data_IF_529898502543
#
_entry.id   IF_529898502543
#
_cell.length_a   1.000
_cell.length_b   1.000
_cell.length_c   1.000
_cell.angle_alpha   90.00
_cell.angle_beta   90.00
_cell.angle_gamma   90.00
#
_symmetry.space_group_name_H-M   'P 1'
#
loop_
_entity.id
_entity.type
_entity.pdbx_description
1 polymer ?
#
# COMPACT_ATOMS: atom_id res chain seq x y z
N UNK A 1 -8.04 9.38 -16.03
CA UNK A 1 -7.32 9.29 -15.12
C UNK A 1 -5.73 8.42 -15.77
N UNK A 2 -4.47 8.84 -15.53
CA UNK A 2 -3.19 8.00 -16.12
C UNK A 2 -2.94 6.92 -15.68
N UNK A 3 -1.84 6.37 -16.16
CA UNK A 3 -1.58 4.54 -16.23
C UNK A 3 -1.14 4.47 -15.09
N UNK A 4 -0.61 5.50 -14.54
CA UNK A 4 -0.09 5.36 -12.82
C UNK A 4 -1.00 5.43 -12.20
N UNK A 5 -1.67 6.26 -12.28
CA UNK A 5 -3.14 6.58 -10.95
C UNK A 5 -4.39 5.17 -11.14
N UNK A 6 -4.11 4.94 -12.31
CA UNK A 6 -4.94 3.16 -12.51
C UNK A 6 -4.57 2.24 -12.02
N UNK A 7 -3.40 2.35 -11.67
CA UNK A 7 -2.30 1.31 -11.24
C UNK A 7 -2.51 1.09 -9.74
N UNK A 8 -2.32 2.72 -9.56
CA UNK A 8 -2.13 2.67 -7.56
C UNK A 8 -3.86 2.56 -7.51
N UNK A 9 -4.86 2.66 -8.13
CA UNK A 9 -6.33 3.08 -7.71
C UNK A 9 -6.52 1.16 -7.69
N UNK A 10 -5.99 0.34 -8.71
CA UNK A 10 -6.30 -1.14 -8.11
C UNK A 10 -5.97 -1.76 -7.21
N UNK A 11 -4.38 -1.16 -7.04
CA UNK A 11 -3.43 -1.44 -5.51
C UNK A 11 -4.37 -1.26 -4.60
N UNK A 12 -4.58 -0.06 -4.47
CA UNK A 12 -5.38 0.36 -3.48
C UNK A 12 -6.56 -0.49 -3.07
N UNK A 13 -7.58 -0.84 -4.19
CA UNK A 13 -8.67 -1.40 -4.07
C UNK A 13 -8.50 -3.22 -3.78
N UNK A 14 -7.26 -3.44 -4.10
CA UNK A 14 -6.85 -5.08 -3.86
C UNK A 14 -6.47 -5.12 -2.23
N UNK A 15 -5.26 -4.09 -1.36
CA UNK A 15 -5.30 -4.11 -0.36
C UNK A 15 -6.25 -4.04 0.85
N UNK A 16 -7.08 -3.43 -0.03
CA UNK A 16 -9.00 -2.85 1.12
C UNK A 16 -9.39 -4.48 0.53
N UNK A 17 -9.35 -5.27 0.04
CA UNK A 17 -10.00 -5.90 -0.32
C UNK A 17 -9.16 -7.57 0.46
N UNK A 18 -10.28 -8.06 1.61
CA UNK A 18 -9.34 -9.10 2.30
C UNK A 18 -9.77 -10.30 1.88
N UNK A 19 -10.12 -10.64 0.92
CA UNK A 19 -10.50 -11.92 0.16
C UNK A 19 -8.74 -12.15 -0.68
N UNK A 20 -7.86 -11.15 -0.56
CA UNK A 20 -6.97 -11.35 -1.61
C UNK A 20 -5.91 -11.62 -0.23
N UNK A 21 -4.34 -12.13 -0.83
CA UNK A 21 -3.59 -12.48 0.44
C UNK A 21 -2.21 -12.73 -0.49
N UNK A 22 -1.27 -13.37 0.95
CA UNK A 22 0.28 -13.26 0.17
C UNK A 22 0.39 -14.77 -0.85
N UNK A 23 1.00 -15.45 -2.15
CA UNK A 23 1.26 -16.60 -2.23
C UNK A 23 2.49 -15.99 -2.94
N UNK A 24 3.47 -17.52 -3.20
CA UNK A 24 4.41 -17.19 -4.03
C UNK A 24 4.04 -18.34 -4.95
N UNK A 25 3.22 -19.17 -4.90
CA UNK A 25 2.90 -20.27 -5.89
C UNK A 25 1.84 -20.05 -6.68
N UNK A 26 1.16 -19.05 -5.79
CA UNK A 26 -0.75 -18.61 -6.79
C UNK A 26 -0.44 -17.29 -6.61
N UNK A 27 0.70 -16.57 -6.97
CA UNK A 27 0.48 -14.91 -7.42
C UNK A 27 -0.05 -14.27 -8.32
N UNK A 28 -0.88 -14.82 -9.17
CA UNK A 28 -1.12 -14.09 -10.17
C UNK A 28 -2.97 -13.50 -10.14
N UNK A 29 -3.19 -13.69 -9.03
CA UNK A 29 -4.69 -13.51 -8.65
C UNK A 29 -5.17 -14.82 -8.04
N UNK A 30 -6.41 -14.66 -7.27
CA UNK A 30 -6.26 -13.37 -6.60
C UNK A 30 -5.66 -13.30 -5.09
N UNK A 31 -4.20 -14.17 -5.09
CA UNK A 31 -3.40 -14.03 -4.50
C UNK A 31 -1.92 -13.27 -4.89
N UNK A 32 -1.15 -12.29 -4.32
CA UNK A 32 0.09 -11.97 -4.88
C UNK A 32 0.87 -12.42 -3.98
N UNK A 33 2.35 -12.11 -5.22
CA UNK A 33 3.79 -11.72 -3.90
C UNK A 33 3.98 -10.35 -4.42
N UNK A 34 4.88 -10.15 -3.57
CA UNK A 34 5.79 -8.65 -3.57
C UNK A 34 5.74 -8.34 -5.62
N UNK A 35 6.54 -8.82 -6.38
CA UNK A 35 6.59 -8.45 -7.47
C UNK A 35 5.18 -8.81 -8.17
N UNK A 36 4.35 -10.25 -8.06
CA UNK A 36 3.53 -10.03 -8.89
C UNK A 36 2.54 -9.47 -8.94
N UNK A 37 2.11 -8.92 -7.66
CA UNK A 37 1.68 -6.77 -7.15
C UNK A 37 1.31 -6.29 -7.47
N UNK A 38 2.99 -5.59 -7.61
CA UNK A 38 3.42 -4.36 -8.38
C UNK A 38 3.21 -4.48 -10.44
N UNK A 39 3.15 -5.75 -10.57
CA UNK A 39 3.01 -6.23 -12.07
C UNK A 39 1.94 -6.05 -12.34
N UNK A 40 1.11 -6.85 -11.64
CA UNK A 40 -0.27 -6.69 -11.89
C UNK A 40 -1.73 -5.32 -11.56
N UNK A 41 -0.96 -4.38 -10.42
CA UNK A 41 -1.14 -3.42 -10.88
C UNK A 41 -1.33 -2.47 -11.94
N UNK A 42 -0.38 -2.70 -12.64
CA UNK A 42 0.27 -2.18 -14.22
C UNK A 42 -0.65 -2.80 -15.07
N UNK A 43 -0.28 -4.20 -15.27
CA UNK A 43 -1.31 -4.89 -16.34
C UNK A 43 -2.30 -5.14 -16.13
N UNK A 44 -2.98 -5.68 -14.88
CA UNK A 44 -4.33 -5.87 -14.79
C UNK A 44 -5.40 -4.49 -14.62
N UNK A 45 -4.77 -3.86 -13.94
CA UNK A 45 -5.15 -2.04 -13.05
C UNK A 45 -5.04 -1.49 -14.07
N UNK A 46 -3.91 -0.82 -14.88
CA UNK A 46 -3.63 -0.24 -15.86
C UNK A 46 -3.75 -0.35 -17.13
N UNK A 47 -4.06 -1.80 -17.55
CA UNK A 47 -3.71 -2.30 -18.69
C UNK A 47 -2.71 -1.66 -19.66
N UNK A 48 -1.32 -1.97 -19.29
CA UNK A 48 -0.32 -2.40 -19.54
C UNK A 48 0.06 -3.58 -20.19
N UNK A 49 0.89 -3.80 -21.48
CA UNK A 49 0.63 -5.50 -22.08
C UNK A 49 1.88 -6.01 -21.45
N UNK A 50 2.36 -6.13 -20.34
CA UNK A 50 3.19 -6.89 -19.66
C UNK A 50 3.13 -8.17 -20.17
N UNK A 51 4.44 -8.39 -20.54
CA UNK A 51 4.22 -10.19 -20.44
C UNK A 51 5.11 -10.84 -19.43
N UNK A 52 4.70 -11.46 -18.66
CA UNK A 52 4.47 -11.99 -17.67
C UNK A 52 5.73 -13.37 -17.34
N UNK A 53 6.05 -13.97 -18.88
CA UNK A 53 6.79 -14.60 -19.16
C UNK A 53 8.12 -14.09 -18.61
N UNK A 54 8.05 -12.56 -19.38
CA UNK A 54 9.49 -11.96 -19.09
C UNK A 54 10.17 -11.14 -18.24
N UNK A 55 9.23 -11.01 -17.29
CA UNK A 55 8.78 -9.68 -15.95
C UNK A 55 8.09 -10.67 -14.97
N UNK A 56 8.52 -11.20 -14.05
CA UNK A 56 7.66 -11.88 -13.29
C UNK A 56 7.68 -11.85 -11.68
N UNK A 57 9.62 -11.85 -11.60
CA UNK A 57 10.07 -11.62 -10.17
C UNK A 57 11.10 -10.40 -10.10
N UNK A 58 11.25 -10.54 -8.67
CA UNK A 58 12.70 -9.64 -8.14
C UNK A 58 13.70 -8.99 -9.13
N UNK A 59 14.12 -10.38 -9.33
CA UNK A 59 15.26 -10.66 -10.16
C UNK A 59 15.49 -10.18 -11.63
N UNK A 60 14.06 -9.83 -12.28
CA UNK A 60 14.03 -9.69 -13.54
C UNK A 60 13.01 -8.44 -13.65
N UNK A 61 12.79 -7.31 -12.79
CA UNK A 61 11.73 -6.42 -12.60
C UNK A 61 13.02 -4.85 -13.32
N UNK A 62 13.89 -5.23 -14.29
CA UNK A 62 14.00 -4.30 -14.89
C UNK A 62 13.79 -4.89 -16.64
N UNK A 63 13.16 -5.81 -17.01
CA UNK A 63 12.36 -5.95 -18.04
C UNK A 63 10.90 -4.58 -18.07
N UNK A 64 10.30 -4.35 -17.22
CA UNK A 64 9.91 -3.44 -17.30
C UNK A 64 9.66 -2.41 -17.99
N UNK A 65 11.60 -1.76 -18.19
CA UNK A 65 11.80 -0.66 -18.98
C UNK A 65 11.42 -0.76 -20.89
N UNK A 66 10.36 -1.84 -21.04
CA UNK A 66 10.51 -2.62 -22.21
C UNK A 66 8.95 -2.49 -22.49
N UNK A 67 8.09 -1.57 -21.36
CA UNK A 67 7.03 -1.44 -21.25
C UNK A 67 6.61 -0.06 -20.89
N UNK A 68 7.77 0.51 -21.43
CA UNK A 68 7.29 2.28 -20.93
C UNK A 68 7.54 2.46 -19.81
N UNK A 69 8.38 1.77 -18.86
CA UNK A 69 8.85 2.31 -17.61
C UNK A 69 10.38 2.87 -18.05
N UNK A 70 10.56 4.03 -17.08
CA UNK A 70 12.12 4.60 -16.83
C UNK A 70 12.94 4.76 -15.93
N UNK A 71 14.16 3.98 -15.78
CA UNK A 71 14.31 4.00 -14.29
C UNK A 71 14.78 5.91 -13.52
N UNK A 72 14.36 5.64 -12.65
CA UNK A 72 14.26 7.09 -11.68
C UNK A 72 15.09 7.60 -10.32
N UNK A 73 15.65 6.37 -10.01
CA UNK A 73 16.31 5.69 -9.53
C UNK A 73 16.86 7.52 -9.30
N UNK A 74 18.43 7.45 -9.67
CA UNK A 74 18.90 9.17 -9.50
C UNK A 74 18.36 10.31 -9.35
N UNK A 75 16.98 10.53 -9.73
CA UNK A 75 15.96 11.86 -9.52
C UNK A 75 15.17 11.50 -7.95
N UNK A 76 15.28 10.54 -7.29
CA UNK A 76 14.49 10.46 -6.03
C UNK A 76 15.67 10.18 -4.89
N UNK A 77 15.80 10.54 -3.70
CA UNK A 77 16.17 10.13 -2.63
C UNK A 77 15.13 9.35 -1.75
N UNK A 78 16.03 8.00 -1.64
CA UNK A 78 15.21 6.74 -1.03
C UNK A 78 15.74 6.82 0.12
N UNK A 79 16.23 7.43 0.81
CA UNK A 79 16.30 7.57 1.98
C UNK A 79 14.92 8.57 2.48
N UNK A 80 14.62 9.34 2.22
CA UNK A 80 13.08 10.23 2.22
C UNK A 80 12.25 10.26 1.77
N UNK A 81 12.15 9.03 0.59
CA UNK A 81 11.10 9.45 -0.49
C UNK A 81 11.12 10.42 -1.48
N UNK A 82 11.75 11.46 -1.25
CA UNK A 82 11.90 12.91 -1.79
C UNK A 82 12.08 12.33 -3.52
N UNK A 83 11.07 12.71 -4.18
CA UNK A 83 11.03 12.77 -5.58
C UNK A 83 10.25 11.49 -6.20
N UNK A 84 9.71 11.40 -5.23
CA UNK A 84 8.84 9.51 -5.41
C UNK A 84 7.46 10.28 -5.71
N UNK A 85 7.13 10.07 -6.99
CA UNK A 85 5.68 10.03 -7.69
C UNK A 85 4.75 9.07 -7.42
N UNK A 86 3.21 8.72 -7.06
CA UNK A 86 2.58 8.03 -7.48
C UNK A 86 2.22 6.98 -8.31
N UNK A 87 2.20 5.77 -8.41
CA UNK A 87 2.62 4.48 -9.26
C UNK A 87 4.19 4.44 -9.66
N UNK A 88 4.87 4.82 -8.64
CA UNK A 88 6.64 4.30 -8.96
C UNK A 88 6.20 2.88 -8.11
N UNK A 89 6.92 2.01 -8.76
CA UNK A 89 7.77 0.99 -8.42
C UNK A 89 9.18 0.82 -7.62
N UNK A 90 8.99 0.66 -6.26
CA UNK A 90 10.21 0.85 -5.45
C UNK A 90 10.81 -1.22 -5.55
N UNK A 91 11.88 -1.08 -5.49
CA UNK A 91 12.63 -2.69 -5.64
C UNK A 91 13.96 -2.58 -5.67
N UNK A 92 14.02 -3.92 -4.95
CA UNK A 92 15.23 -4.75 -4.74
C UNK A 92 15.55 -5.71 -5.27
N UNK A 93 16.93 -6.25 -5.30
CA UNK A 93 17.24 -7.83 -5.42
C UNK A 93 18.57 -8.05 -5.03
N UNK A 94 18.79 -8.87 -4.49
CA UNK A 94 20.04 -9.25 -3.79
C UNK A 94 20.95 -10.29 -4.10
N UNK A 95 20.15 -11.41 -3.97
CA UNK A 95 20.27 -12.55 -4.58
C UNK A 95 19.08 -13.90 -4.55
N UNK A 96 19.44 -14.95 -5.46
CA UNK A 96 18.09 -15.77 -5.02
C UNK A 96 16.51 -15.33 -5.05
N UNK A 97 16.21 -15.60 -3.84
CA UNK A 97 14.72 -15.50 -3.02
C UNK A 97 15.00 -14.07 -2.81
N UNK A 98 15.67 -13.16 -2.17
CA UNK A 98 16.01 -12.05 -1.73
C UNK A 98 15.98 -10.81 -1.91
N UNK A 99 14.48 -10.19 -2.29
CA UNK A 99 14.08 -9.12 -2.78
C UNK A 99 12.77 -8.76 -2.56
N UNK A 100 12.55 -7.51 -2.96
CA UNK A 100 11.24 -6.97 -2.64
C UNK A 100 10.91 -5.93 -3.34
N UNK A 101 9.48 -5.75 -3.65
CA UNK A 101 8.83 -4.73 -4.37
C UNK A 101 7.77 -3.77 -3.39
N UNK A 102 7.74 -2.55 -3.97
CA UNK A 102 6.23 -2.00 -3.39
C UNK A 102 5.95 -1.05 -4.31
N UNK A 103 4.88 -0.18 -4.41
CA UNK A 103 3.98 0.64 -5.10
C UNK A 103 3.58 1.62 -4.33
N UNK A 104 4.43 2.99 -4.55
CA UNK A 104 4.54 4.08 -4.13
C UNK A 104 2.76 4.96 -4.49
N UNK A 105 2.46 4.90 -3.37
CA UNK A 105 0.73 5.23 -3.73
C UNK A 105 0.81 6.80 -3.74
N UNK A 106 1.67 7.50 -3.35
CA UNK A 106 1.85 9.28 -2.98
C UNK A 106 1.45 9.46 -1.52
N UNK A 107 1.48 10.84 -1.44
CA UNK A 107 1.74 10.95 0.07
C UNK A 107 2.53 10.33 1.42
N UNK A 108 3.65 9.84 0.87
CA UNK A 108 4.61 9.17 1.72
C UNK A 108 4.06 8.00 2.02
N UNK A 109 3.71 7.21 1.56
CA UNK A 109 2.76 5.88 1.03
C UNK A 109 3.43 5.05 0.42
N UNK A 110 2.99 3.43 0.98
CA UNK A 110 3.29 2.35 -0.63
C UNK A 110 2.68 1.11 0.07
N UNK A 111 1.94 0.76 -1.34
CA UNK A 111 1.41 -0.51 -1.07
C UNK A 111 1.98 -2.03 -1.26
N UNK A 112 1.88 -2.82 -0.79
CA UNK A 112 2.67 -3.66 -1.18
C UNK A 112 2.28 -4.71 -0.74
N UNK A 113 2.35 -6.37 -1.25
CA UNK A 113 2.33 -7.82 -0.86
C UNK A 113 3.66 -8.11 -0.26
N UNK A 114 3.69 -8.55 1.35
CA UNK A 114 4.39 -8.58 1.95
C UNK A 114 5.04 -9.69 2.62
N UNK A 115 3.35 -10.68 2.69
CA UNK A 115 3.77 -11.99 3.57
C UNK A 115 3.58 -11.72 4.78
N UNK A 116 3.33 -12.91 5.78
CA UNK A 116 3.48 -12.73 6.86
C UNK A 116 5.34 -12.65 7.49
N UNK A 117 5.76 -11.85 8.74
CA UNK A 117 6.45 -11.91 9.26
C UNK A 117 7.48 -13.07 9.81
N UNK A 118 6.61 -13.88 10.11
CA UNK A 118 6.93 -15.35 10.64
C UNK A 118 6.29 -16.37 10.08
N UNK A 119 7.17 -17.18 9.52
CA UNK A 119 6.42 -18.60 8.88
C UNK A 119 6.23 -18.52 7.50
N UNK A 120 5.76 -19.80 6.74
CA UNK A 120 5.46 -19.86 5.61
C UNK A 120 4.41 -19.44 5.08
N UNK A 121 4.64 -18.37 3.77
CA UNK A 121 3.57 -17.67 3.20
C UNK A 121 2.21 -18.91 3.45
N UNK A 122 0.98 -18.32 3.74
CA UNK A 122 -0.45 -18.51 3.40
C UNK A 122 -1.14 -18.47 2.25
N UNK A 123 -1.73 -18.99 1.62
CA UNK A 123 -2.74 -18.98 0.48
C UNK A 123 -4.02 -18.23 0.94
N UNK A 124 -4.47 -16.68 0.37
CA UNK A 124 -6.00 -16.29 0.96
C UNK A 124 -5.20 -15.21 1.80
N UNK A 125 -6.29 -14.21 2.20
CA UNK A 125 -5.62 -13.12 2.94
C UNK A 125 -5.42 -13.76 4.25
N UNK A 126 -4.22 -13.22 5.01
CA UNK A 126 -4.36 -13.35 6.33
C UNK A 126 -4.11 -12.51 7.40
N UNK A 127 -4.45 -11.03 7.25
CA UNK A 127 -4.32 -10.02 7.63
C UNK A 127 -3.43 -9.24 7.34
N UNK A 128 -3.33 -8.30 6.96
CA UNK A 128 -2.61 -7.69 6.03
C UNK A 128 -0.71 -7.86 5.70
N UNK A 129 -1.45 -9.02 5.10
CA UNK A 129 -0.37 -9.41 4.04
C UNK A 129 -0.28 -8.57 2.29
N UNK A 130 -1.54 -7.85 2.12
CA UNK A 130 -1.24 -6.93 1.04
C UNK A 130 -1.38 -5.68 1.87
N UNK A 131 -0.48 -4.35 2.31
CA UNK A 131 -0.95 -4.06 2.91
C UNK A 131 -0.54 -2.23 2.80
N UNK A 132 -1.14 -1.47 3.24
CA UNK A 132 -0.40 0.38 2.74
C UNK A 132 -0.02 0.85 3.77
N UNK A 133 1.58 1.51 4.24
CA UNK A 133 2.19 1.66 4.72
C UNK A 133 2.68 2.87 4.68
N UNK A 134 3.72 3.86 5.83
CA UNK A 134 4.17 4.76 5.80
C UNK A 134 5.46 4.46 4.75
N UNK A 135 6.11 5.17 3.56
CA UNK A 135 6.94 4.77 3.25
C UNK A 135 8.20 4.67 4.33
N UNK A 136 8.90 3.90 4.13
CA UNK A 136 10.21 3.07 5.27
C UNK A 136 11.02 3.45 4.26
N UNK A 137 12.82 4.13 4.34
CA UNK A 137 14.03 3.15 4.05
C UNK A 137 14.36 2.12 4.30
N UNK A 138 13.83 1.44 3.34
CA UNK A 138 14.63 -0.22 3.25
C UNK A 138 16.10 -0.60 1.85
N UNK A 139 16.00 -1.57 1.58
CA UNK A 139 16.60 -1.72 0.83
C UNK A 139 16.54 -1.46 -0.65
N UNK A 140 16.10 -0.31 -0.74
CA UNK A 140 15.72 0.39 -2.42
C UNK A 140 16.52 0.41 -2.99
N UNK A 141 16.91 -0.17 -4.09
CA UNK A 141 17.97 0.13 -4.88
C UNK A 141 17.65 0.61 -6.36
N UNK A 142 16.13 0.39 -6.63
CA UNK A 142 15.76 0.80 -8.09
C UNK A 142 14.69 2.03 -7.94
N UNK A 143 13.94 2.81 -8.17
CA UNK A 143 12.50 3.34 -8.50
C UNK A 143 12.22 3.52 -10.20
N UNK A 144 11.36 2.63 -10.83
CA UNK A 144 10.60 2.55 -12.01
C UNK A 144 9.62 3.22 -12.09
N UNK A 145 9.45 4.78 -13.13
CA UNK A 145 8.30 5.30 -13.40
C UNK A 145 7.85 4.96 -14.78
N UNK A 146 6.41 4.61 -14.76
CA UNK A 146 6.02 4.68 -16.23
C UNK A 146 5.50 5.93 -16.63
N UNK A 147 6.15 6.13 -17.92
CA UNK A 147 6.45 7.29 -18.70
C UNK A 147 5.77 7.40 -20.00
N UNK A 148 5.38 6.11 -20.31
CA UNK A 148 4.17 5.72 -21.48
C UNK A 148 3.10 6.82 -21.63
N UNK A 149 2.52 7.31 -22.69
CA UNK A 149 1.70 7.87 -23.06
C UNK A 149 0.24 6.97 -22.71
N UNK A 150 -0.77 7.29 -22.11
CA UNK A 150 -1.90 7.13 -21.88
C UNK A 150 -2.94 8.61 -22.19
N UNK A 151 -3.95 7.63 -22.79
CA UNK A 151 -5.36 8.82 -23.16
C UNK A 151 -6.35 8.23 -22.80
N UNK A 152 -6.58 7.45 -21.84
CA UNK A 152 -7.69 7.37 -21.33
C UNK A 152 -8.11 8.10 -20.19
N UNK A 153 -9.51 8.93 -20.38
CA UNK A 153 -9.98 10.52 -19.29
C UNK A 153 -11.19 9.90 -18.92
N UNK A 154 -11.46 8.60 -18.47
CA UNK A 154 -12.87 7.93 -18.23
C UNK A 154 -12.13 7.15 -16.26
N UNK A 155 -12.67 7.93 -15.84
CA UNK A 155 -12.60 7.24 -14.04
C UNK A 155 -13.27 6.69 -13.94
N UNK A 156 -12.69 4.73 -14.08
CA UNK A 156 -13.50 3.83 -13.30
C UNK A 156 -14.46 3.82 -12.17
N UNK A 157 -15.74 3.43 -12.72
CA UNK A 157 -16.71 2.99 -11.57
C UNK A 157 -15.58 2.88 -10.22
N UNK A 158 -16.06 3.18 -9.41
CA UNK A 158 -15.30 3.05 -7.53
C UNK A 158 -13.98 3.93 -7.28
N UNK A 159 -13.57 5.02 -8.41
CA UNK A 159 -12.13 5.83 -8.78
C UNK A 159 -12.40 6.51 -7.19
N UNK A 160 -11.09 5.96 -6.45
CA UNK A 160 -10.83 6.66 -5.02
C UNK A 160 -10.08 7.79 -5.65
N UNK A 161 -9.76 8.91 -4.90
CA UNK A 161 -8.71 9.65 -5.43
C UNK A 161 -7.77 9.62 -4.05
N UNK A 162 -6.60 9.56 -4.72
CA UNK A 162 -5.23 8.79 -3.89
C UNK A 162 -4.84 10.38 -2.32
N UNK A 163 -5.64 11.43 -3.02
CA UNK A 163 -5.53 12.71 -1.98
C UNK A 163 -6.51 12.92 -1.30
N UNK A 164 -7.65 11.96 -1.20
CA UNK A 164 -8.73 11.64 -0.49
C UNK A 164 -8.84 10.21 0.06
N UNK A 165 -7.85 9.40 -0.33
CA UNK A 165 -8.02 8.04 -0.11
C UNK A 165 -8.36 8.03 1.92
N UNK A 166 -7.58 9.17 2.71
CA UNK A 166 -7.90 9.02 3.68
C UNK A 166 -8.70 9.93 4.12
N UNK A 167 -9.33 10.41 3.33
CA UNK A 167 -10.78 11.44 3.30
C UNK A 167 -12.15 10.89 3.29
N UNK A 168 -12.58 9.54 2.80
CA UNK A 168 -13.18 8.81 2.80
C UNK A 168 -13.12 8.01 3.78
N UNK A 169 -13.39 9.11 5.07
CA UNK A 169 -13.99 8.53 6.41
C UNK A 169 -14.94 7.27 6.55
N UNK A 170 -15.81 7.76 5.41
CA UNK A 170 -17.18 7.49 5.70
C UNK A 170 -16.81 5.06 5.09
N UNK A 171 -15.62 5.09 4.87
CA UNK A 171 -15.26 3.57 4.25
C UNK A 171 -14.27 3.45 5.59
N UNK A 172 -13.72 3.95 5.99
CA UNK A 172 -12.82 3.06 6.99
C UNK A 172 -13.08 2.26 8.09
N UNK A 173 -13.39 1.21 8.37
CA UNK A 173 -13.65 0.39 9.36
C UNK A 173 -14.16 1.23 11.09
N UNK A 174 -14.42 0.73 11.82
CA UNK A 174 -15.16 1.32 13.05
C UNK A 174 -14.43 0.40 13.47
N UNK A 175 -12.99 0.38 14.29
CA UNK A 175 -12.16 -0.39 15.52
C UNK A 175 -12.42 -0.08 16.47
N UNK A 176 -12.54 -0.54 17.49
CA UNK A 176 -11.84 -0.53 19.10
C UNK A 176 -11.52 -2.06 19.44
N UNK A 177 -11.62 -1.68 21.36
CA UNK A 177 -11.08 -2.61 21.78
C UNK A 177 -11.54 -3.96 21.39
N UNK A 178 -10.06 -4.99 21.59
CA UNK A 178 -10.76 -6.36 20.98
C UNK A 178 -10.29 -6.84 19.22
N UNK A 179 -10.15 -5.36 18.55
CA UNK A 179 -10.00 -5.61 17.40
C UNK A 179 -8.46 -5.73 16.76
N UNK A 180 -8.17 -6.58 15.48
CA UNK A 180 -6.64 -7.13 15.29
C UNK A 180 -7.52 -6.66 14.09
N UNK A 181 -5.90 -6.09 13.54
CA UNK A 181 -5.36 -6.41 11.97
C UNK A 181 -5.37 -5.25 11.22
N UNK A 182 -4.67 -4.93 10.20
CA UNK A 182 -4.13 -3.15 9.50
C UNK A 182 -4.49 -2.36 10.17
N UNK A 183 -5.95 -1.78 9.93
CA UNK A 183 -6.32 -0.75 10.70
C UNK A 183 -6.43 -0.19 11.56
N UNK A 184 -5.95 -1.30 13.10
CA UNK A 184 -5.40 -1.23 14.41
C UNK A 184 -4.15 -0.89 14.04
N UNK A 185 -3.11 -1.68 13.11
CA UNK A 185 -2.22 -0.59 13.18
C UNK A 185 -1.88 0.67 12.47
N UNK A 186 -2.51 0.77 11.58
CA UNK A 186 -2.65 2.55 11.29
C UNK A 186 -3.18 3.43 11.87
N UNK A 187 -3.92 2.82 12.93
CA UNK A 187 -4.37 3.84 14.11
C UNK A 187 -3.66 3.99 15.09
N UNK A 188 -2.52 2.98 15.54
CA UNK A 188 -1.53 2.98 16.69
C UNK A 188 -0.16 3.81 15.98
N UNK A 189 -0.27 3.80 14.62
CA UNK A 189 0.87 4.60 14.08
C UNK A 189 0.44 6.12 13.94
N UNK A 190 -1.03 6.47 13.72
CA UNK A 190 -1.35 7.45 13.70
C UNK A 190 -1.27 8.61 15.02
N UNK A 191 -1.87 7.75 16.56
CA UNK A 191 -1.69 7.74 17.62
C UNK A 191 -0.62 7.58 18.39
N UNK A 192 0.79 7.26 17.66
CA UNK A 192 1.74 7.06 18.09
C UNK A 192 2.10 6.51 18.99
N UNK A 193 1.14 4.90 19.27
CA UNK A 193 1.91 4.07 20.19
C UNK A 193 2.32 2.78 19.46
N UNK A 194 2.71 2.13 20.47
CA UNK A 194 2.88 0.22 19.82
C UNK A 194 2.41 0.06 19.01
N UNK A 195 2.74 -0.30 17.88
CA UNK A 195 1.83 -0.82 16.40
C UNK A 195 2.05 -2.62 16.71
N UNK A 196 1.28 -2.89 17.21
CA UNK A 196 1.15 -4.10 17.34
C UNK A 196 -0.12 -5.05 16.66
N UNK A 197 -0.72 -4.09 15.99
CA UNK A 197 -1.77 -4.28 15.76
C UNK A 197 -2.99 -5.36 16.25
N UNK A 198 -2.98 -4.74 17.54
CA UNK A 198 -4.08 -5.48 18.45
C UNK A 198 -4.63 -4.09 19.35
N UNK A 199 -6.06 -3.68 19.17
CA UNK A 199 -6.27 -2.63 19.56
C UNK A 199 -6.63 -3.26 21.21
N UNK A 200 -5.58 -3.57 21.97
CA UNK A 200 -5.23 -3.77 23.75
C UNK A 200 -6.10 -1.97 24.15
N UNK A 201 -5.32 -2.32 25.66
CA UNK A 201 -5.99 -1.33 26.86
C UNK A 201 -5.03 -0.05 26.29
N UNK A 202 -3.84 -0.54 25.98
CA UNK A 202 -2.90 0.89 25.57
C UNK A 202 -3.22 1.45 24.42
N UNK A 203 -4.01 0.86 23.66
CA UNK A 203 -4.52 1.39 22.36
C UNK A 203 -5.62 2.41 22.63
N UNK A 204 -6.68 1.66 23.33
CA UNK A 204 -7.80 2.08 24.20
C UNK A 204 -7.44 3.58 24.80
N UNK A 205 -6.50 3.20 26.00
CA UNK A 205 -6.09 4.57 26.26
C UNK A 205 -5.61 5.70 25.75
N UNK A 206 -5.17 5.66 25.03
CA UNK A 206 -4.66 6.42 23.96
C UNK A 206 -5.67 7.23 23.08
N UNK A 207 -6.59 6.35 22.43
CA UNK A 207 -7.90 6.76 21.93
C UNK A 207 -8.35 7.52 22.59
N UNK A 208 -8.77 7.07 23.92
CA UNK A 208 -9.73 8.13 24.58
C UNK A 208 -8.92 9.68 24.77
N UNK A 209 -7.37 9.39 25.04
CA UNK A 209 -6.61 10.60 25.18
C UNK A 209 -6.55 11.44 23.39
N UNK A 210 -6.64 10.97 22.87
CA UNK A 210 -6.50 11.27 21.32
C UNK A 210 -7.84 12.23 21.43
N UNK A 211 -8.94 11.65 21.64
CA UNK A 211 -10.49 11.98 21.28
C UNK A 211 -10.75 13.37 22.30
N UNK A 212 -10.63 13.20 23.62
CA UNK A 212 -10.33 14.21 24.08
C UNK A 212 -9.26 15.52 23.81
N UNK A 213 -8.52 15.40 23.16
CA UNK A 213 -7.66 16.48 22.75
C UNK A 213 -8.21 16.95 21.21
N UNK A 214 -9.27 16.29 20.74
CA UNK A 214 -10.03 16.84 19.36
C UNK A 214 -10.93 17.15 19.36
N UNK A 215 -11.76 17.28 21.01
CA UNK A 215 -12.78 17.38 20.96
C UNK A 215 -14.04 16.49 20.56
N UNK A 216 -13.54 15.74 20.27
CA UNK A 216 -14.35 14.00 19.94
C UNK A 216 -15.27 13.86 21.15
N UNK A 217 -16.43 12.94 20.59
CA UNK A 217 -16.64 12.22 21.61
C UNK A 217 -15.87 11.08 22.09
N UNK A 218 -15.72 11.11 23.46
CA UNK A 218 -14.77 10.25 24.27
C UNK A 218 -15.18 8.70 24.39
N UNK A 219 -15.37 7.95 23.53
CA UNK A 219 -15.93 6.35 23.72
C UNK A 219 -14.94 5.30 23.57
N UNK A 220 -14.17 6.21 23.04
CA UNK A 220 -12.97 4.87 22.87
C UNK A 220 -12.97 3.84 21.64
N UNK A 221 -14.24 4.67 21.22
CA UNK A 221 -14.26 3.84 19.16
C UNK A 221 -13.75 5.25 18.48
N UNK A 222 -12.68 4.03 17.29
CA UNK A 222 -12.26 4.90 16.28
C UNK A 222 -12.63 4.67 15.13
N UNK A 223 -14.38 5.34 15.27
CA UNK A 223 -15.51 5.95 13.96
C UNK A 223 -14.89 7.15 13.14
N UNK A 224 -15.86 7.14 11.67
CA UNK A 224 -15.53 8.49 10.69
C UNK A 224 -14.96 9.53 11.45
N UNK A 225 -15.32 10.05 12.26
CA UNK A 225 -14.82 11.64 13.46
C UNK A 225 -13.85 11.38 13.65
N UNK A 226 -13.59 10.45 14.06
CA UNK A 226 -11.87 10.04 14.83
C UNK A 226 -11.11 9.86 14.02
N UNK A 227 -11.40 9.05 12.79
CA UNK A 227 -10.56 8.73 11.74
C UNK A 227 -10.06 10.00 11.27
N UNK A 228 -11.26 10.83 11.14
CA UNK A 228 -11.33 12.33 9.98
C UNK A 228 -10.07 13.22 10.94
N UNK A 229 -10.07 13.36 11.78
CA UNK A 229 -9.16 14.17 13.24
C UNK A 229 -8.54 13.81 12.92
N UNK A 230 -7.62 12.49 13.06
CA UNK A 230 -6.24 12.03 13.13
C UNK A 230 -5.52 12.16 11.73
N UNK A 231 -6.27 11.96 10.42
CA UNK A 231 -6.27 11.76 9.10
C UNK A 231 -5.58 13.90 8.94
N UNK A 232 -6.66 14.11 9.57
CA UNK A 232 -6.48 15.84 9.33
C UNK A 232 -4.97 16.37 9.73
N UNK A 233 -4.38 15.35 10.43
CA UNK A 233 -2.79 16.24 11.07
C UNK A 233 -2.13 15.96 10.50
N UNK A 234 -2.33 14.89 9.24
CA UNK A 234 -1.36 14.75 8.64
C UNK A 234 -0.74 15.62 6.63
N UNK A 235 -2.22 16.69 7.06
CA UNK A 235 -1.80 17.69 5.90
C UNK A 235 -1.43 18.99 6.47
#
# INVERSE_FOLDING_TARGET
MTIPEAAVQWALRIADDQTHGYSQSNRWGPNYDCSSFCISAYKTGAGVPIDTSVVNYTGNMNGLLRYGFADKTGACNLNTGTGLQAGDILWYHISGTNGHTALYAGNGQIVHARGQSYGSPKTGDQGSEIAITAYYRGQWQHVYRYTGTNTSTEKPAGWIDPKNYYTVTAKMPLIRYGCVGSSVRLWQELIGVEVDGEFGVKTQLATFGFQNNHDLEVDGEVGPKTWGAALSELT
#
